data_IF_017745973471
#
_entry.id   IF_017745973471
#
_cell.length_a   1.000
_cell.length_b   1.000
_cell.length_c   1.000
_cell.angle_alpha   90.00
_cell.angle_beta   90.00
_cell.angle_gamma   90.00
#
_symmetry.space_group_name_H-M   'P 1'
#
loop_
_entity.id
_entity.type
_entity.pdbx_description
1 polymer ?
#
# COMPACT_ATOMS: atom_id res chain seq x y z
N UNK A 1 2.97 -5.54 2.36
CA UNK A 1 4.66 -5.61 3.09
C UNK A 1 5.21 -6.35 2.05
N UNK A 2 6.45 -5.40 2.24
CA UNK A 2 7.99 -6.13 1.29
C UNK A 2 8.99 -6.58 2.58
N UNK A 3 10.18 -7.93 1.56
CA UNK A 3 10.48 -7.80 2.37
C UNK A 3 12.43 -7.70 1.42
N UNK A 4 12.60 -7.16 1.72
CA UNK A 4 14.46 -6.55 1.47
C UNK A 4 15.36 -7.49 2.00
N UNK A 5 16.28 -7.63 0.96
CA UNK A 5 17.22 -9.03 1.21
C UNK A 5 18.75 -7.30 1.41
N UNK A 6 19.11 -7.33 2.09
CA UNK A 6 20.94 -6.21 2.23
C UNK A 6 21.63 -6.60 1.16
N UNK A 7 22.16 -6.34 0.12
CA UNK A 7 22.99 -6.38 -1.17
C UNK A 7 25.13 -6.91 -0.04
N UNK A 8 24.73 -6.46 1.05
CA UNK A 8 26.07 -6.47 1.84
C UNK A 8 26.09 -8.02 2.93
N UNK A 9 24.87 -8.44 2.73
CA UNK A 9 24.89 -10.13 4.05
C UNK A 9 25.63 -10.87 3.73
N UNK A 10 26.45 -11.64 4.95
CA UNK A 10 27.20 -12.83 4.48
C UNK A 10 26.30 -14.24 4.21
N UNK A 11 25.03 -13.87 3.97
CA UNK A 11 24.27 -15.70 3.35
C UNK A 11 23.02 -14.92 2.65
N UNK A 12 23.37 -14.43 1.42
CA UNK A 12 22.78 -14.50 0.49
C UNK A 12 21.46 -15.41 -0.08
N UNK A 13 22.08 -16.13 -0.19
CA UNK A 13 21.29 -17.82 0.08
C UNK A 13 20.11 -17.53 1.07
N UNK A 14 20.71 -17.70 1.84
CA UNK A 14 19.61 -18.07 3.13
C UNK A 14 18.39 -16.86 3.36
N UNK A 15 18.83 -15.70 3.31
CA UNK A 15 18.38 -14.45 3.58
C UNK A 15 17.37 -14.21 2.08
N UNK A 16 17.32 -14.72 0.90
CA UNK A 16 16.96 -14.75 -0.30
C UNK A 16 15.40 -16.44 0.24
N UNK A 17 15.78 -17.43 0.91
CA UNK A 17 15.32 -18.53 0.92
C UNK A 17 14.15 -18.18 1.84
N UNK A 18 14.77 -17.34 2.59
CA UNK A 18 13.89 -17.00 4.24
C UNK A 18 12.79 -15.87 3.31
N UNK A 19 13.44 -14.81 3.07
CA UNK A 19 11.99 -13.97 2.23
C UNK A 19 11.08 -14.64 1.17
N UNK A 20 11.57 -15.96 0.38
CA UNK A 20 10.80 -16.61 -0.36
C UNK A 20 9.79 -17.30 0.79
N UNK A 21 10.23 -17.93 1.54
CA UNK A 21 9.35 -18.71 2.94
C UNK A 21 8.15 -17.90 3.44
N UNK A 22 8.75 -16.51 3.92
CA UNK A 22 7.57 -15.70 3.96
C UNK A 22 6.58 -15.17 3.22
N UNK A 23 6.81 -14.93 1.85
CA UNK A 23 6.25 -14.45 0.75
C UNK A 23 5.80 -15.53 -0.02
N UNK A 24 5.64 -16.98 0.49
CA UNK A 24 5.04 -18.00 -0.72
C UNK A 24 3.17 -17.56 -0.19
N UNK A 25 2.62 -18.08 -0.88
CA UNK A 25 1.30 -18.29 -0.55
C UNK A 25 0.68 -18.95 0.69
N UNK A 26 0.89 -20.00 0.96
CA UNK A 26 0.63 -20.99 2.31
C UNK A 26 1.17 -19.85 3.39
N UNK A 27 2.44 -19.45 3.47
CA UNK A 27 2.74 -18.47 4.59
C UNK A 27 2.00 -17.15 5.09
N UNK A 28 1.39 -16.74 3.83
CA UNK A 28 0.97 -15.73 3.81
C UNK A 28 -0.33 -15.69 3.95
N UNK A 29 -1.07 -16.89 3.78
CA UNK A 29 -2.69 -17.02 4.39
C UNK A 29 -2.78 -17.52 5.17
N UNK A 30 -1.67 -18.67 5.90
CA UNK A 30 -2.12 -18.79 7.57
C UNK A 30 -0.97 -17.68 8.41
N UNK A 31 -0.82 -16.76 8.13
CA UNK A 31 -0.01 -15.29 8.36
C UNK A 31 -1.61 -14.51 8.75
N UNK A 32 -2.41 -14.37 7.70
CA UNK A 32 -3.27 -13.90 7.36
C UNK A 32 -4.74 -14.25 8.66
N UNK A 33 -4.53 -15.12 8.77
CA UNK A 33 -5.52 -15.99 9.80
C UNK A 33 -4.84 -15.91 11.70
N UNK A 34 -4.13 -15.19 11.58
CA UNK A 34 -3.39 -14.90 13.03
C UNK A 34 -3.43 -13.64 13.06
N UNK A 35 -3.61 -12.89 11.73
CA UNK A 35 -3.38 -10.69 12.28
C UNK A 35 -3.79 -10.88 11.41
N UNK A 36 -4.85 -9.18 11.32
CA UNK A 36 -5.52 -8.53 10.86
C UNK A 36 -4.81 -7.51 9.30
N UNK A 37 -4.33 -8.66 8.93
CA UNK A 37 -3.07 -8.19 7.53
C UNK A 37 -3.85 -8.99 6.20
N UNK A 38 -4.01 -8.08 5.19
CA UNK A 38 -4.26 -9.20 3.58
C UNK A 38 -2.95 -9.47 2.93
N UNK A 39 -3.31 -10.78 2.50
CA UNK A 39 -2.07 -10.94 1.81
C UNK A 39 -2.06 -10.40 -0.01
N UNK A 40 -1.03 -10.25 -0.29
CA UNK A 40 -0.56 -10.20 -2.10
C UNK A 40 -0.49 -11.32 -2.44
N UNK A 41 -1.22 -12.70 -2.57
CA UNK A 41 -1.55 -13.50 -3.31
C UNK A 41 -2.56 -13.36 -3.47
N UNK A 42 -3.01 -13.21 -4.57
CA UNK A 42 -4.81 -13.35 -5.15
C UNK A 42 -5.57 -14.57 -5.05
N UNK A 43 -4.42 -15.64 -5.26
CA UNK A 43 -4.78 -17.07 -4.54
C UNK A 43 -5.64 -17.48 -3.00
N UNK A 44 -5.07 -16.86 -2.59
CA UNK A 44 -5.22 -16.88 -0.57
C UNK A 44 -6.68 -16.03 -0.46
N UNK A 45 -7.38 -15.16 -1.33
CA UNK A 45 -8.67 -14.91 -1.14
C UNK A 45 -9.71 -15.71 -1.61
N UNK A 46 -9.07 -17.34 -2.01
CA UNK A 46 -10.20 -17.94 -2.04
C UNK A 46 -10.33 -19.30 -0.96
N UNK A 47 -9.44 -19.04 -0.05
CA UNK A 47 -10.20 -19.27 1.17
C UNK A 47 -10.74 -18.56 1.98
N UNK A 48 -12.38 -19.86 2.69
CA UNK A 48 -13.06 -19.43 3.03
C UNK A 48 -13.12 -18.33 4.37
N UNK A 49 -11.67 -17.90 4.58
CA UNK A 49 -11.81 -17.25 6.03
C UNK A 49 -11.77 -15.91 5.52
N UNK A 50 -11.89 -15.29 4.55
CA UNK A 50 -12.07 -14.17 3.62
C UNK A 50 -13.35 -14.14 3.28
N UNK A 51 -14.66 -15.31 3.04
CA UNK A 51 -15.48 -15.03 2.51
C UNK A 51 -16.78 -15.61 4.07
N UNK A 52 -16.25 -16.25 4.92
CA UNK A 52 -17.28 -16.43 6.03
C UNK A 52 -17.42 -14.95 6.52
N UNK A 53 -19.03 -14.97 6.98
CA UNK A 53 -19.88 -13.59 7.28
C UNK A 53 -19.00 -13.68 8.49
N UNK A 54 -18.86 -12.19 8.94
CA UNK A 54 -18.44 -11.25 10.03
C UNK A 54 -19.14 -11.72 11.09
N UNK A 55 -18.72 -11.98 12.58
CA UNK A 55 -19.41 -11.92 13.42
C UNK A 55 -19.12 -10.71 14.69
N UNK A 56 -17.94 -9.97 14.00
CA UNK A 56 -17.12 -9.40 14.95
C UNK A 56 -17.03 -8.24 13.99
N UNK A 57 -17.20 -6.69 14.21
CA UNK A 57 -17.32 -5.46 13.01
C UNK A 57 -15.69 -5.06 12.41
N UNK A 58 -14.99 -5.76 13.55
CA UNK A 58 -13.31 -5.54 13.18
C UNK A 58 -12.94 -6.49 11.73
N UNK A 59 -14.36 -7.38 11.68
CA UNK A 59 -13.93 -8.61 10.39
C UNK A 59 -14.94 -8.21 9.25
N UNK A 60 -15.78 -7.11 9.55
CA UNK A 60 -16.46 -6.57 8.39
C UNK A 60 -16.04 -6.53 6.87
N UNK A 61 -14.31 -6.78 6.36
CA UNK A 61 -14.51 -5.53 6.02
C UNK A 61 -13.79 -7.20 4.93
N UNK A 62 -13.49 -8.30 5.88
CA UNK A 62 -12.68 -9.01 4.88
C UNK A 62 -13.50 -9.94 3.94
N UNK A 63 -15.14 -10.04 3.75
CA UNK A 63 -15.44 -10.57 2.13
C UNK A 63 -15.40 -9.86 1.15
N UNK A 64 -14.95 -8.31 1.50
CA UNK A 64 -14.79 -7.11 0.25
C UNK A 64 -13.11 -7.14 0.03
N UNK A 65 -12.86 -7.76 0.62
CA UNK A 65 -11.07 -8.10 0.67
C UNK A 65 -10.74 -8.04 -0.78
N UNK A 66 -11.53 -9.04 -1.48
CA UNK A 66 -11.06 -9.92 -2.68
C UNK A 66 -10.98 -8.71 -3.95
N UNK A 67 -12.35 -8.75 -3.92
CA UNK A 67 -12.70 -7.55 -4.83
C UNK A 67 -12.25 -6.21 -5.12
N UNK A 68 -11.81 -5.65 -3.81
CA UNK A 68 -10.82 -3.74 -3.77
C UNK A 68 -9.67 -4.71 -4.01
N UNK A 69 -9.33 -5.66 -3.52
CA UNK A 69 -7.77 -5.94 -4.13
C UNK A 69 -7.30 -6.61 -5.76
N UNK A 70 -8.29 -7.23 -6.08
CA UNK A 70 -8.69 -7.33 -7.67
C UNK A 70 -8.43 -5.96 -8.40
N UNK A 71 -8.65 -4.56 -8.03
CA UNK A 71 -9.17 -4.06 -8.75
C UNK A 71 -7.80 -3.01 -8.44
N UNK A 72 -6.95 -3.38 -7.33
CA UNK A 72 -5.98 -1.98 -6.86
C UNK A 72 -4.74 -2.77 -8.15
N UNK A 73 -4.20 -1.08 -8.67
CA UNK A 73 -3.28 -0.89 -9.39
C UNK A 73 -2.31 -0.04 -8.70
N UNK A 74 -1.00 -0.05 -9.08
CA UNK A 74 0.06 0.79 -8.62
C UNK A 74 -0.50 1.94 -9.82
N UNK A 75 -0.87 3.03 -9.84
CA UNK A 75 -1.20 4.41 -10.45
C UNK A 75 -0.35 5.52 -10.38
N UNK A 76 0.78 5.03 -9.30
CA UNK A 76 1.66 6.43 -8.55
C UNK A 76 3.04 6.15 -9.76
N UNK A 77 3.29 7.74 -10.60
CA UNK A 77 3.83 7.48 -11.06
C UNK A 77 5.40 7.89 -10.83
N UNK A 78 6.40 6.80 -11.47
CA UNK A 78 7.84 7.30 -10.62
C UNK A 78 8.44 8.73 -11.20
N UNK A 79 8.49 9.70 -9.78
CA UNK A 79 8.88 10.34 -10.15
C UNK A 79 10.12 11.11 -9.06
N UNK A 80 11.20 11.77 -9.70
CA UNK A 80 12.24 12.12 -9.04
C UNK A 80 11.55 12.83 -7.70
N UNK A 81 12.37 12.51 -6.81
CA UNK A 81 12.12 13.67 -5.13
C UNK A 81 10.33 13.53 -4.95
N UNK A 82 9.73 11.86 -4.65
CA UNK A 82 8.55 11.81 -5.00
C UNK A 82 7.83 11.74 -2.96
N UNK A 83 8.95 12.02 -2.49
CA UNK A 83 8.57 12.53 -0.78
C UNK A 83 8.63 13.77 -0.74
N UNK A 84 8.70 14.59 -1.36
CA UNK A 84 8.53 16.03 -1.74
C UNK A 84 7.58 16.42 -2.37
N UNK A 85 7.56 16.23 -3.72
CA UNK A 85 6.20 16.09 -4.45
C UNK A 85 4.87 15.71 -3.29
N UNK A 86 4.65 14.70 -2.57
CA UNK A 86 3.75 14.30 -2.02
C UNK A 86 3.81 15.12 -0.89
N UNK A 87 4.93 16.19 0.01
CA UNK A 87 4.87 17.29 0.82
C UNK A 87 4.03 18.00 0.48
N UNK A 88 4.00 18.36 -1.08
CA UNK A 88 3.84 19.88 -1.11
C UNK A 88 2.19 19.27 -1.99
N UNK A 89 1.90 18.56 -1.97
CA UNK A 89 0.17 18.15 -2.28
C UNK A 89 -0.22 18.10 -1.22
N UNK A 90 0.42 17.49 -0.10
CA UNK A 90 -0.81 17.37 1.24
C UNK A 90 -1.03 18.82 1.87
N UNK A 91 0.32 19.40 1.25
CA UNK A 91 0.17 20.73 2.22
C UNK A 91 -0.91 21.60 1.44
N UNK A 92 -0.96 21.44 0.40
CA UNK A 92 -2.11 22.58 -0.46
C UNK A 92 -3.51 21.53 -0.43
N UNK A 93 -4.02 19.95 -0.16
CA UNK A 93 -4.92 20.01 0.09
C UNK A 93 -5.10 20.58 1.95
N UNK A 94 -4.25 20.50 2.70
CA UNK A 94 -4.79 20.74 4.20
C UNK A 94 -4.97 22.85 4.04
N UNK A 95 -4.40 23.36 2.80
CA UNK A 95 -4.96 24.78 2.82
C UNK A 95 -6.06 24.88 2.87
N UNK A 96 -6.82 23.67 1.49
CA UNK A 96 -8.36 23.52 1.04
C UNK A 96 -9.14 23.56 2.32
N UNK A 97 -8.57 22.56 2.55
CA UNK A 97 -9.68 21.77 4.23
C UNK A 97 -9.77 22.97 4.89
N UNK A 98 -8.43 23.45 6.10
CA UNK A 98 -8.15 23.84 7.10
C UNK A 98 -8.15 25.79 6.71
N UNK A 99 -7.65 25.97 5.50
CA UNK A 99 -7.61 27.60 5.44
C UNK A 99 -8.47 28.27 4.61
N UNK A 100 -9.39 28.24 4.13
CA UNK A 100 -10.23 28.30 3.27
C UNK A 100 -10.33 28.89 2.10
N UNK A 101 -8.37 28.08 1.57
CA UNK A 101 -8.24 28.03 -0.04
C UNK A 101 -9.65 27.68 -0.78
N UNK A 102 -9.59 27.89 -2.13
CA UNK A 102 -10.09 27.42 -3.35
C UNK A 102 -10.14 26.40 -3.29
N UNK A 103 -10.83 24.70 -4.04
CA UNK A 103 -10.21 23.70 -4.14
C UNK A 103 -8.95 23.77 -5.30
N UNK A 104 -9.73 24.46 -6.24
CA UNK A 104 -8.86 24.60 -7.58
C UNK A 104 -8.04 25.91 -7.55
N UNK A 105 -7.57 26.55 -6.50
CA UNK A 105 -6.75 27.38 -6.41
C UNK A 105 -5.27 26.49 -5.65
N UNK A 106 -5.70 26.07 -4.89
CA UNK A 106 -4.64 24.72 -4.13
C UNK A 106 -4.49 23.93 -4.68
N UNK A 107 -4.92 23.27 -5.74
CA UNK A 107 -4.77 22.11 -6.98
C UNK A 107 -3.64 22.93 -8.02
N UNK A 108 -4.38 24.17 -8.69
CA UNK A 108 -3.39 24.68 -9.61
C UNK A 108 -1.72 25.05 -8.53
N UNK A 109 -1.88 25.54 -7.62
CA UNK A 109 -0.30 26.27 -6.62
C UNK A 109 -0.02 24.64 -6.83
N UNK A 110 -0.16 23.59 -5.97
CA UNK A 110 0.50 22.38 -5.69
C UNK A 110 1.07 22.18 -7.33
N UNK A 111 0.13 21.95 -8.56
CA UNK A 111 0.72 21.52 -9.49
C UNK A 111 2.23 22.70 -10.23
N UNK A 112 1.91 23.87 -9.35
CA UNK A 112 2.61 24.96 -10.00
C UNK A 112 4.15 24.65 -9.30
N UNK A 113 4.35 24.38 -8.04
CA UNK A 113 5.02 24.01 -6.90
C UNK A 113 6.12 22.71 -7.33
N UNK A 114 4.91 21.42 -7.34
CA UNK A 114 5.48 20.32 -7.86
C UNK A 114 6.38 20.13 -8.62
N UNK A 115 5.71 20.73 -9.89
CA UNK A 115 6.25 20.93 -11.58
C UNK A 115 7.72 21.32 -11.35
N UNK A 116 8.27 22.19 -9.93
CA UNK A 116 9.00 23.21 -9.89
C UNK A 116 10.38 21.99 -9.30
N UNK A 117 10.09 20.66 -8.94
CA UNK A 117 10.66 19.84 -8.24
C UNK A 117 10.90 18.35 -9.41
N UNK A 118 10.66 18.68 -10.69
CA UNK A 118 10.41 17.64 -11.71
C UNK A 118 11.45 18.47 -13.05
N UNK A 119 12.21 17.66 -13.35
CA UNK A 119 13.40 17.86 -14.57
C UNK A 119 12.32 18.23 -15.73
#
# INVERSE_FOLDING_TARGET
MSLSVNNQTEFPNASIALAQFFTNPKSMLEFSKLVSIYPSTPASYDDPFFSTPPVAIEDSAKPFAKDAISKYADIVPTIPHKADVNAVLLRHVQEALFNNVPAQQALTDAVAEANALLP
#
